data_IF_607632572485
#
_entry.id   IF_607632572485
#
_cell.length_a   1.000
_cell.length_b   1.000
_cell.length_c   1.000
_cell.angle_alpha   90.00
_cell.angle_beta   90.00
_cell.angle_gamma   90.00
#
_symmetry.space_group_name_H-M   'P 1'
#
loop_
_entity.id
_entity.type
_entity.pdbx_description
1 polymer ?
#
# COMPACT_ATOMS: atom_id res chain seq x y z
N UNK A 1 -9.41 -19.24 -66.28
CA UNK A 1 -10.35 -18.38 -65.01
C UNK A 1 -9.26 -19.11 -63.58
N UNK A 2 -8.74 -17.77 -63.79
CA UNK A 2 -7.51 -17.65 -62.02
C UNK A 2 -8.62 -17.79 -60.62
N UNK A 3 -8.70 -18.57 -60.03
CA UNK A 3 -9.74 -18.63 -58.34
C UNK A 3 -8.72 -17.55 -57.45
N UNK A 4 -9.29 -16.25 -57.25
CA UNK A 4 -8.78 -15.25 -56.37
C UNK A 4 -9.05 -16.20 -54.94
N UNK A 5 -8.22 -16.11 -53.87
CA UNK A 5 -7.80 -16.91 -52.36
C UNK A 5 -8.69 -16.09 -51.41
N UNK A 6 -9.81 -16.71 -51.37
CA UNK A 6 -10.54 -16.81 -50.31
C UNK A 6 -10.05 -16.81 -48.67
N UNK A 7 -8.82 -17.04 -48.43
CA UNK A 7 -8.44 -16.71 -47.26
C UNK A 7 -7.99 -15.85 -46.37
N UNK A 8 -8.21 -14.78 -47.10
CA UNK A 8 -8.05 -13.30 -46.62
C UNK A 8 -8.37 -13.01 -44.96
N UNK A 9 -10.22 -13.55 -45.30
CA UNK A 9 -10.93 -13.09 -44.11
C UNK A 9 -10.34 -13.84 -43.02
N UNK A 10 -10.82 -15.43 -42.68
CA UNK A 10 -10.76 -15.81 -41.87
C UNK A 10 -8.93 -15.28 -40.97
N UNK A 11 -8.30 -15.10 -41.32
CA UNK A 11 -7.00 -14.62 -40.71
C UNK A 11 -7.24 -13.12 -39.89
N UNK A 12 -7.96 -12.23 -40.72
CA UNK A 12 -8.22 -10.51 -40.33
C UNK A 12 -9.03 -11.24 -38.57
N UNK A 13 -9.40 -12.24 -39.01
CA UNK A 13 -10.93 -12.29 -37.48
C UNK A 13 -10.04 -12.83 -35.98
N UNK A 14 -8.77 -13.69 -36.74
CA UNK A 14 -8.44 -14.28 -35.59
C UNK A 14 -7.16 -12.90 -34.87
N UNK A 15 -6.67 -12.22 -35.68
CA UNK A 15 -5.89 -11.16 -34.87
C UNK A 15 -6.54 -9.89 -33.87
N UNK A 16 -7.93 -10.42 -33.98
CA UNK A 16 -8.59 -9.11 -33.15
C UNK A 16 -9.11 -9.89 -31.83
N UNK A 17 -8.44 -11.34 -31.57
CA UNK A 17 -9.44 -12.19 -30.57
C UNK A 17 -7.50 -11.97 -29.73
N UNK A 18 -6.57 -11.33 -30.08
CA UNK A 18 -5.16 -10.91 -28.70
C UNK A 18 -5.69 -9.27 -28.51
N UNK A 19 -6.54 -8.76 -28.37
CA UNK A 19 -6.74 -7.59 -28.06
C UNK A 19 -6.44 -7.77 -26.21
N UNK A 20 -5.29 -7.85 -26.06
CA UNK A 20 -4.54 -7.42 -24.39
C UNK A 20 -5.62 -6.45 -24.00
N UNK A 21 -6.26 -6.57 -23.06
CA UNK A 21 -6.53 -5.57 -22.60
C UNK A 21 -5.26 -5.08 -21.56
N UNK A 22 -4.99 -4.10 -22.07
CA UNK A 22 -4.30 -2.81 -21.40
C UNK A 22 -4.93 -2.86 -19.89
N UNK A 23 -5.13 -3.83 -19.02
CA UNK A 23 -5.39 -3.92 -17.48
C UNK A 23 -3.94 -3.04 -16.96
N UNK A 24 -3.97 -1.66 -16.67
CA UNK A 24 -2.81 -1.10 -15.93
C UNK A 24 -2.24 -2.44 -14.78
N UNK A 25 -1.91 -3.43 -14.95
CA UNK A 25 -1.25 -4.12 -14.11
C UNK A 25 0.11 -3.10 -13.30
N UNK A 26 -0.10 -3.46 -11.91
CA UNK A 26 0.44 -2.78 -10.88
C UNK A 26 2.45 -2.68 -11.61
N UNK A 27 2.36 -1.47 -10.78
CA UNK A 27 4.07 -1.46 -11.63
C UNK A 27 5.22 -2.03 -11.25
N UNK A 28 5.75 -2.75 -11.98
CA UNK A 28 6.71 -4.42 -11.77
C UNK A 28 7.76 -3.20 -10.60
N UNK A 29 8.11 -2.38 -10.28
CA UNK A 29 8.90 -1.85 -9.00
C UNK A 29 8.29 -1.67 -8.11
N UNK A 30 6.99 -1.56 -7.84
CA UNK A 30 5.55 -1.39 -6.77
C UNK A 30 6.24 -2.18 -5.53
N UNK A 31 6.00 -3.33 -5.91
CA UNK A 31 5.93 -4.42 -4.94
C UNK A 31 7.70 -4.32 -4.02
N UNK A 32 8.74 -4.41 -5.23
CA UNK A 32 9.81 -3.85 -4.59
C UNK A 32 10.29 -3.02 -3.26
N UNK A 33 9.85 -1.53 -3.63
CA UNK A 33 9.64 -0.37 -2.95
C UNK A 33 8.78 -0.42 -1.86
N UNK A 34 7.58 -0.90 -1.73
CA UNK A 34 7.00 -1.47 -0.88
C UNK A 34 6.58 -2.73 -0.48
N UNK A 35 7.67 -2.79 0.74
CA UNK A 35 7.25 -4.39 1.05
C UNK A 35 7.51 -4.25 2.55
N UNK A 36 7.03 -5.44 3.38
CA UNK A 36 7.33 -5.64 4.73
C UNK A 36 9.51 -6.39 5.13
N UNK A 37 10.09 -6.26 4.00
CA UNK A 37 11.49 -6.39 3.98
C UNK A 37 12.41 -5.16 4.75
N UNK A 38 13.07 -5.55 5.61
CA UNK A 38 14.28 -4.36 6.39
C UNK A 38 15.12 -4.38 5.18
N UNK A 39 15.09 -4.95 3.66
CA UNK A 39 16.34 -4.52 3.46
C UNK A 39 15.70 -3.38 2.50
N UNK A 40 16.49 -2.15 2.03
CA UNK A 40 16.55 -1.43 1.42
C UNK A 40 16.57 -1.49 -0.57
N UNK A 41 15.17 -1.13 -0.87
CA UNK A 41 15.82 -1.18 -2.57
C UNK A 41 17.17 0.43 -2.86
N UNK A 42 17.45 -0.08 -3.77
CA UNK A 42 18.61 0.96 -4.04
C UNK A 42 18.22 2.29 -4.43
N UNK A 43 18.30 3.49 -4.71
CA UNK A 43 17.87 4.46 -4.92
C UNK A 43 18.52 4.88 -6.76
N UNK A 44 19.64 4.00 -7.04
CA UNK A 44 20.34 4.26 -8.45
C UNK A 44 19.23 3.34 -9.19
N UNK A 45 18.00 2.34 -8.34
CA UNK A 45 17.86 1.48 -9.79
C UNK A 45 16.83 2.33 -10.24
N UNK A 46 16.11 3.28 -9.73
CA UNK A 46 14.91 3.80 -10.29
C UNK A 46 15.07 5.37 -10.17
N UNK A 47 16.24 6.01 -9.97
CA UNK A 47 16.41 7.36 -10.51
C UNK A 47 15.86 7.63 -12.56
N UNK A 48 16.13 6.44 -13.17
CA UNK A 48 15.90 6.57 -14.16
C UNK A 48 15.01 5.72 -15.14
N UNK A 49 13.79 5.42 -14.29
CA UNK A 49 13.15 4.66 -14.12
C UNK A 49 11.77 5.45 -15.29
N UNK A 50 11.15 4.77 -16.36
CA UNK A 50 10.08 5.44 -17.34
C UNK A 50 9.06 5.54 -16.35
N UNK A 51 8.81 5.01 -15.06
CA UNK A 51 6.67 5.11 -14.64
C UNK A 51 7.25 6.50 -13.57
N UNK A 52 8.40 6.82 -13.56
CA UNK A 52 8.87 7.72 -12.51
C UNK A 52 9.24 9.03 -12.55
N UNK A 53 9.08 10.00 -12.55
CA UNK A 53 9.36 11.41 -12.88
C UNK A 53 10.46 12.37 -11.22
N UNK A 54 11.48 12.98 -11.67
CA UNK A 54 11.85 13.49 -10.56
C UNK A 54 10.84 15.23 -10.47
N UNK A 55 10.04 14.90 -8.98
CA UNK A 55 9.50 15.90 -8.57
C UNK A 55 9.46 16.58 -7.69
N UNK A 56 10.79 16.52 -7.04
CA UNK A 56 11.12 17.25 -5.80
C UNK A 56 11.51 18.34 -5.75
N UNK A 57 11.63 19.52 -4.75
CA UNK A 57 12.11 20.72 -5.06
C UNK A 57 13.77 20.78 -5.37
N UNK A 58 14.29 19.73 -4.61
CA UNK A 58 15.76 19.20 -5.34
C UNK A 58 15.78 18.16 -6.23
N UNK A 59 16.64 18.32 -7.21
CA UNK A 59 17.08 16.73 -8.14
C UNK A 59 17.66 15.89 -7.50
N UNK A 60 16.77 15.05 -8.11
CA UNK A 60 17.39 13.62 -7.44
C UNK A 60 17.02 13.40 -6.09
N UNK A 61 15.56 13.88 -5.19
CA UNK A 61 15.54 13.62 -3.94
C UNK A 61 14.04 13.19 -3.81
N UNK A 62 13.16 13.22 -4.84
CA UNK A 62 11.94 12.45 -4.88
C UNK A 62 11.18 12.68 -6.26
N UNK A 63 11.14 11.04 -6.18
CA UNK A 63 9.72 10.52 -7.46
C UNK A 63 8.76 10.40 -7.19
N UNK A 64 8.05 10.99 -8.57
CA UNK A 64 6.94 10.83 -8.54
C UNK A 64 6.38 9.94 -9.15
N UNK A 65 5.44 8.46 -9.32
CA UNK A 65 4.26 7.82 -10.35
C UNK A 65 3.58 9.03 -10.73
N UNK A 66 3.39 8.88 -11.88
CA UNK A 66 1.76 9.01 -12.64
C UNK A 66 0.94 7.76 -11.74
N UNK A 67 -0.57 7.99 -12.15
CA UNK A 67 -1.15 7.12 -11.74
C UNK A 67 -1.34 5.52 -12.10
N UNK A 68 -1.05 4.45 -10.98
CA UNK A 68 -0.73 3.41 -11.04
C UNK A 68 -1.34 2.46 -9.90
N UNK A 69 -1.35 1.05 -9.66
CA UNK A 69 -2.19 0.14 -9.03
C UNK A 69 -1.39 -0.07 -8.01
N UNK A 70 -2.23 -0.13 -6.62
CA UNK A 70 -1.39 -0.93 -5.75
C UNK A 70 -2.61 -2.00 -5.74
N UNK A 71 -2.83 -3.68 -5.95
CA UNK A 71 -3.52 -4.17 -6.24
C UNK A 71 -4.26 -3.74 -7.34
N UNK A 72 -5.67 -3.39 -6.73
CA UNK A 72 -6.86 -2.73 -7.63
C UNK A 72 -7.30 -1.24 -7.56
N UNK A 73 -6.33 -0.80 -6.36
CA UNK A 73 -6.57 0.27 -6.36
C UNK A 73 -5.76 1.22 -6.88
N UNK A 74 -6.44 2.24 -7.55
CA UNK A 74 -5.53 3.47 -8.38
C UNK A 74 -5.12 4.73 -7.60
N UNK A 75 -3.27 4.45 -7.52
CA UNK A 75 -2.60 5.48 -6.17
C UNK A 75 -1.35 6.05 -7.39
N UNK A 76 -1.13 7.32 -6.35
CA UNK A 76 -0.09 7.83 -6.70
C UNK A 76 1.32 7.54 -5.89
N UNK A 77 2.25 7.26 -6.38
CA UNK A 77 3.47 6.92 -5.50
C UNK A 77 4.27 8.29 -5.15
N UNK A 78 5.12 8.34 -4.54
CA UNK A 78 6.40 8.86 -3.93
C UNK A 78 7.10 7.83 -3.39
N UNK A 79 8.50 8.45 -3.80
CA UNK A 79 9.98 8.08 -3.36
C UNK A 79 10.45 8.46 -3.31
N UNK A 80 10.57 8.88 -1.76
CA UNK A 80 12.35 10.01 -1.08
C UNK A 80 13.59 8.88 -1.19
N UNK A 81 14.24 9.63 -1.73
CA UNK A 81 15.65 8.90 -2.35
C UNK A 81 16.53 9.57 -1.37
N UNK A 82 17.59 8.77 -0.62
CA UNK A 82 18.46 8.76 0.63
C UNK A 82 19.52 8.77 -0.61
N UNK A 83 20.70 8.90 0.07
CA UNK A 83 22.15 8.72 -0.71
C UNK A 83 22.23 7.48 -1.44
N UNK A 84 21.53 6.10 -0.96
CA UNK A 84 21.88 5.08 -1.56
C UNK A 84 20.83 4.08 -1.96
N UNK A 85 19.64 4.81 -1.09
CA UNK A 85 18.54 3.94 -0.82
C UNK A 85 17.03 4.51 -0.68
N UNK A 86 15.97 3.81 -1.29
CA UNK A 86 14.81 4.36 -1.47
C UNK A 86 14.53 4.76 1.20
N UNK A 87 14.34 5.58 1.30
CA UNK A 87 13.67 6.41 2.45
C UNK A 87 12.31 6.21 3.20
N UNK A 88 11.87 7.12 2.13
CA UNK A 88 10.15 6.92 2.25
C UNK A 88 9.74 6.58 1.11
N UNK A 89 8.11 5.49 0.89
CA UNK A 89 7.54 5.41 0.17
C UNK A 89 6.70 5.92 0.63
N UNK A 90 5.67 6.70 -0.37
CA UNK A 90 3.91 6.89 0.21
C UNK A 90 3.26 6.56 -0.70
N UNK A 91 1.79 6.13 -0.67
CA UNK A 91 0.78 6.03 -1.79
C UNK A 91 0.05 7.20 -1.25
N UNK A 92 -0.93 7.69 -2.20
CA UNK A 92 -1.53 8.47 -2.18
C UNK A 92 -2.80 8.70 -2.48
N UNK A 93 -4.37 8.65 -2.14
CA UNK A 93 -5.73 8.45 -2.99
C UNK A 93 -6.39 8.63 -2.26
N UNK A 94 -7.55 9.15 -3.35
CA UNK A 94 -8.86 9.35 -2.56
C UNK A 94 -10.04 8.51 -1.78
N UNK A 95 -10.00 9.34 -0.60
CA UNK A 95 -11.10 8.66 0.65
C UNK A 95 -12.41 7.93 -0.07
N UNK A 96 -12.57 6.83 0.09
CA UNK A 96 -14.17 5.86 0.15
C UNK A 96 -13.92 5.21 1.30
N UNK A 97 -14.71 4.72 1.80
CA UNK A 97 -15.13 3.38 2.77
C UNK A 97 -14.68 2.32 2.42
N UNK A 98 -14.67 1.81 0.77
CA UNK A 98 -14.29 0.98 0.34
C UNK A 98 -12.76 0.72 0.48
N UNK A 99 -11.75 2.09 -0.28
CA UNK A 99 -10.31 2.06 -0.30
C UNK A 99 -10.11 1.90 0.34
N UNK A 100 -10.42 2.45 2.02
CA UNK A 100 -9.88 2.35 3.16
C UNK A 100 -9.92 0.99 3.70
N UNK A 101 -11.19 0.67 3.31
CA UNK A 101 -11.31 -1.57 3.83
C UNK A 101 -10.22 -2.16 2.73
N UNK A 102 -10.14 -1.60 1.88
CA UNK A 102 -9.38 -2.23 0.76
C UNK A 102 -7.74 -2.30 1.52
N UNK A 103 -7.15 -1.22 1.37
CA UNK A 103 -5.80 -0.91 2.18
C UNK A 103 -5.59 -1.71 3.30
N UNK A 104 -6.54 -1.77 4.36
CA UNK A 104 -6.30 -2.65 5.83
C UNK A 104 -6.30 -3.89 5.11
N UNK A 105 -7.04 -4.60 3.83
CA UNK A 105 -6.75 -5.89 3.65
C UNK A 105 -5.35 -6.19 2.96
N UNK A 106 -4.96 -5.17 2.10
CA UNK A 106 -3.51 -5.31 1.15
C UNK A 106 -2.53 -4.89 2.06
N UNK A 107 -2.73 -4.31 3.16
CA UNK A 107 -1.55 -4.17 4.11
C UNK A 107 -1.22 -5.68 4.94
N UNK A 108 -2.50 -6.03 5.67
CA UNK A 108 -2.70 -7.14 5.86
C UNK A 108 -1.76 -8.68 5.24
N UNK A 109 -2.41 -8.71 3.59
CA UNK A 109 -2.06 -9.43 2.58
C UNK A 109 -0.25 -9.36 2.64
N UNK A 110 -0.23 -8.44 3.04
CA UNK A 110 1.86 -7.64 2.49
C UNK A 110 2.40 -7.73 3.74
N UNK A 111 1.92 -8.94 4.69
CA UNK A 111 2.50 -8.74 6.07
C UNK A 111 2.03 -8.05 7.21
N UNK A 112 1.65 -6.90 6.78
CA UNK A 112 1.77 -6.39 8.29
C UNK A 112 0.70 -6.52 9.09
N UNK A 113 0.29 -5.81 10.07
CA UNK A 113 -0.09 -6.52 11.37
C UNK A 113 -0.57 -5.04 12.23
N UNK A 114 -2.21 -4.43 11.88
CA UNK A 114 -2.34 -3.19 13.08
C UNK A 114 -1.56 -3.33 14.46
N UNK A 115 -0.67 -2.28 14.51
CA UNK A 115 -0.83 -2.22 15.36
C UNK A 115 -1.24 -1.28 16.88
N UNK A 116 -1.84 0.22 16.23
CA UNK A 116 -2.39 0.76 16.38
C UNK A 116 -3.39 1.51 16.14
N UNK A 117 -4.74 2.07 16.16
CA UNK A 117 -5.64 2.96 15.71
C UNK A 117 -5.90 4.29 16.30
N UNK A 118 -6.10 5.30 15.29
CA UNK A 118 -6.51 6.62 16.36
C UNK A 118 -7.37 7.32 15.80
N UNK A 119 -8.72 7.36 15.99
CA UNK A 119 -9.70 8.45 15.20
C UNK A 119 -9.84 10.01 16.29
N UNK A 120 -9.48 10.72 15.56
CA UNK A 120 -9.67 12.33 16.18
C UNK A 120 -8.68 12.09 17.82
N UNK A 121 -9.37 12.10 19.24
CA UNK A 121 -8.73 11.77 20.32
C UNK A 121 -8.14 10.64 20.92
N UNK A 122 -9.39 9.38 20.18
CA UNK A 122 -9.67 8.34 20.66
C UNK A 122 -8.62 7.51 20.33
N UNK A 123 -7.93 6.79 21.31
CA UNK A 123 -6.73 5.52 20.88
C UNK A 123 -7.21 4.13 20.97
N UNK A 124 -6.98 3.26 20.39
CA UNK A 124 -7.31 1.74 20.64
C UNK A 124 -5.68 1.55 19.96
N UNK A 125 -4.79 0.68 21.26
CA UNK A 125 -4.05 0.03 20.93
C UNK A 125 -4.26 -1.32 21.16
N UNK A 126 -3.76 -2.36 19.73
CA UNK A 126 -4.18 -3.70 19.74
C UNK A 126 -3.34 -4.48 20.24
N UNK A 127 -1.79 -4.18 20.45
CA UNK A 127 -1.05 -4.44 20.84
C UNK A 127 -1.06 -4.97 22.67
N UNK A 128 -1.39 -3.94 22.75
CA UNK A 128 -1.25 -3.56 24.40
C UNK A 128 -2.94 -4.46 24.43
N UNK A 129 -3.46 -4.60 24.13
CA UNK A 129 -4.97 -5.02 24.24
C UNK A 129 -4.92 -6.80 23.99
N UNK A 130 -3.90 -7.22 23.39
CA UNK A 130 -3.84 -8.89 22.75
C UNK A 130 -2.92 -9.38 23.72
N UNK A 131 -1.60 -8.51 24.59
CA UNK A 131 -1.07 -8.48 25.57
C UNK A 131 -1.34 -8.60 27.25
N UNK A 132 -2.56 -7.32 27.00
CA UNK A 132 -3.66 -8.00 28.33
C UNK A 132 -4.20 -8.95 27.93
N UNK A 133 -5.00 -9.82 26.94
CA UNK A 133 -6.10 -10.80 26.68
C UNK A 133 -5.08 -12.00 27.38
N UNK A 134 -3.70 -12.14 26.98
CA UNK A 134 -3.02 -13.05 26.87
C UNK A 134 -2.77 -12.90 28.76
N UNK A 135 -2.70 -12.31 29.26
CA UNK A 135 -2.46 -12.00 30.52
C UNK A 135 -3.33 -13.10 31.21
N UNK A 136 -4.66 -12.34 31.25
CA UNK A 136 -5.93 -12.63 31.30
C UNK A 136 -6.55 -14.08 31.29
N UNK A 137 -5.71 -14.91 30.56
CA UNK A 137 -6.29 -15.74 29.34
C UNK A 137 -7.37 -15.69 28.74
N UNK A 138 -7.78 -14.22 28.18
CA UNK A 138 -9.15 -14.07 27.23
C UNK A 138 -8.39 -14.56 26.19
N UNK A 139 -9.83 -14.71 25.04
CA UNK A 139 -9.17 -15.08 23.52
C UNK A 139 -9.02 -14.16 22.94
N UNK A 140 -8.81 -13.98 22.05
CA UNK A 140 -7.66 -13.11 20.84
C UNK A 140 -8.85 -12.40 19.99
N UNK A 141 -10.50 -13.01 20.06
CA UNK A 141 -11.54 -12.60 19.73
C UNK A 141 -12.25 -11.66 20.12
N UNK A 142 -12.01 -11.36 21.69
CA UNK A 142 -12.67 -10.62 22.51
C UNK A 142 -11.87 -9.11 22.20
N UNK A 143 -10.71 -9.31 21.71
CA UNK A 143 -9.75 -7.88 21.50
C UNK A 143 -10.15 -8.09 19.69
N UNK A 144 -10.37 -8.14 18.86
CA UNK A 144 -11.15 -8.25 17.76
C UNK A 144 -12.20 -7.68 17.57
N UNK A 145 -13.26 -8.16 18.90
CA UNK A 145 -14.39 -7.36 18.78
C UNK A 145 -14.60 -5.97 19.54
N UNK A 146 -13.66 -5.95 20.37
CA UNK A 146 -13.53 -4.81 21.34
C UNK A 146 -12.89 -3.75 19.81
N UNK A 147 -11.95 -4.48 18.88
CA UNK A 147 -11.60 -3.09 17.95
C UNK A 147 -12.53 -2.61 16.69
N UNK A 148 -13.60 -3.69 16.64
CA UNK A 148 -14.52 -3.67 15.55
C UNK A 148 -15.22 -2.92 16.63
N UNK A 149 -15.48 -2.61 17.69
CA UNK A 149 -16.59 -1.70 18.33
C UNK A 149 -16.46 -0.15 18.53
N UNK A 150 -14.65 -0.57 18.57
CA UNK A 150 -14.21 0.65 18.61
C UNK A 150 -14.08 1.87 17.32
N UNK A 151 -13.66 1.07 16.11
CA UNK A 151 -14.09 1.41 14.63
C UNK A 151 -15.21 2.20 14.67
N UNK A 152 -16.36 1.33 14.81
CA UNK A 152 -17.62 2.14 14.33
C UNK A 152 -18.48 2.77 15.30
N UNK A 153 -17.64 3.13 16.41
CA UNK A 153 -18.07 4.30 17.81
C UNK A 153 -18.09 5.31 17.13
N UNK A 154 -19.26 5.89 17.22
CA UNK A 154 -19.12 7.69 16.98
C UNK A 154 -18.30 8.26 17.18
N UNK A 155 -17.59 9.31 16.55
CA UNK A 155 -16.17 9.64 16.81
C UNK A 155 -16.57 10.97 16.06
N UNK A 156 -15.82 12.24 16.70
CA UNK A 156 -15.95 13.34 16.37
C UNK A 156 -14.92 14.29 15.78
N UNK A 157 -14.27 13.14 14.46
CA UNK A 157 -13.59 13.46 13.64
C UNK A 157 -13.79 12.49 12.51
N UNK A 158 -13.21 13.29 11.36
CA UNK A 158 -12.99 12.04 10.15
C UNK A 158 -11.41 11.97 10.07
N UNK A 159 -10.95 12.71 11.03
CA UNK A 159 -8.95 12.25 11.18
C UNK A 159 -8.87 10.85 11.92
N UNK A 160 -8.14 9.66 10.82
CA UNK A 160 -7.95 8.38 11.37
C UNK A 160 -6.54 8.37 11.10
N UNK A 161 -5.19 7.64 11.95
CA UNK A 161 -3.99 7.21 11.87
C UNK A 161 -4.25 5.76 12.31
N UNK A 162 -3.45 5.51 11.65
CA UNK A 162 -3.22 3.59 12.04
C UNK A 162 -2.04 3.40 11.93
N UNK A 163 -1.42 2.58 13.10
CA UNK A 163 0.49 2.33 12.37
C UNK A 163 -0.48 0.68 12.34
N UNK A 164 0.84 0.08 11.25
CA UNK A 164 1.05 -1.22 11.00
C UNK A 164 2.31 -1.81 11.05
N UNK A 165 2.99 -2.83 11.53
CA UNK A 165 4.12 -3.25 12.19
C UNK A 165 4.01 -5.07 11.35
N UNK A 166 5.30 -5.00 10.99
CA UNK A 166 5.40 -6.94 10.67
C UNK A 166 5.23 -7.26 11.68
N UNK A 167 5.07 -8.43 12.29
CA UNK A 167 4.26 -9.45 13.52
C UNK A 167 6.11 -10.03 13.83
N UNK A 168 6.48 -10.17 15.07
CA UNK A 168 7.32 -11.60 15.40
C UNK A 168 8.87 -10.59 14.53
N UNK A 169 8.84 -9.60 14.56
CA UNK A 169 10.40 -8.92 14.21
C UNK A 169 10.70 -8.71 15.36
N UNK A 170 11.60 -9.88 15.83
CA UNK A 170 12.22 -9.90 16.91
C UNK A 170 12.77 -8.71 17.92
N UNK A 171 12.77 -8.03 18.60
CA UNK A 171 13.23 -7.16 19.49
C UNK A 171 14.29 -6.79 19.49
N UNK A 172 14.95 -6.03 18.93
CA UNK A 172 16.29 -5.50 19.58
C UNK A 172 17.32 -4.14 18.81
N UNK A 173 16.29 -4.24 17.24
CA UNK A 173 17.02 -3.14 16.30
C UNK A 173 15.98 -2.22 16.24
N UNK A 174 16.01 -1.37 15.63
CA UNK A 174 15.43 0.23 15.16
C UNK A 174 15.05 0.22 14.06
N UNK A 175 14.79 -1.23 13.40
CA UNK A 175 14.81 -1.49 11.75
C UNK A 175 13.78 -2.50 11.33
N UNK A 176 12.37 -2.78 11.71
CA UNK A 176 11.92 -3.30 11.43
C UNK A 176 11.10 -2.29 10.50
N UNK A 177 10.43 -2.82 9.17
CA UNK A 177 9.28 -1.51 8.34
C UNK A 177 8.12 -1.50 9.07
N UNK A 178 7.18 -0.18 9.19
CA UNK A 178 5.62 -0.06 9.34
C UNK A 178 5.53 0.67 8.84
N UNK A 179 4.31 1.05 8.51
CA UNK A 179 3.62 1.49 7.79
C UNK A 179 2.49 2.51 8.49
N UNK A 180 2.48 3.70 8.50
CA UNK A 180 1.31 4.94 9.16
C UNK A 180 0.11 4.70 7.65
N UNK A 181 -0.80 4.54 8.33
CA UNK A 181 -2.55 5.01 7.25
C UNK A 181 -2.97 5.86 7.89
N UNK A 182 -2.97 7.22 6.86
CA UNK A 182 -3.98 7.99 7.52
C UNK A 182 -4.71 8.30 6.40
N UNK A 183 -6.38 8.65 7.23
CA UNK A 183 -6.95 9.37 6.43
C UNK A 183 -7.24 11.05 6.89
N UNK A 184 -7.63 11.81 5.87
CA UNK A 184 -8.36 13.40 6.72
C UNK A 184 -9.63 13.26 6.59
N UNK A 185 -10.30 12.27 5.83
CA UNK A 185 -12.11 12.31 5.41
C UNK A 185 -11.80 12.49 4.11
N UNK A 186 -10.73 13.15 3.39
CA UNK A 186 -10.87 13.61 1.73
C UNK A 186 -10.09 12.07 0.99
N UNK A 187 -8.91 12.36 1.63
CA UNK A 187 -7.93 11.73 1.07
C UNK A 187 -7.40 10.41 1.66
N UNK A 188 -6.75 9.41 1.45
CA UNK A 188 -6.00 8.54 1.78
C UNK A 188 -4.49 8.34 1.76
N UNK A 189 -3.48 8.62 2.73
CA UNK A 189 -2.19 8.09 2.71
C UNK A 189 -1.45 7.14 3.30
N UNK A 190 -0.75 6.50 2.63
CA UNK A 190 0.16 5.27 3.32
C UNK A 190 1.70 5.18 2.90
N UNK A 191 2.22 5.63 4.21
CA UNK A 191 3.49 5.62 4.30
C UNK A 191 4.55 4.94 5.22
N UNK A 192 5.21 3.92 4.11
CA UNK A 192 5.61 2.98 4.38
C UNK A 192 7.14 3.23 5.00
N UNK A 193 8.00 3.33 6.47
CA UNK A 193 8.83 3.59 7.40
C UNK A 193 9.71 2.05 7.48
N UNK A 194 11.23 3.11 7.31
CA UNK A 194 11.87 2.00 7.67
C UNK A 194 13.22 2.27 8.61
N UNK A 195 12.75 3.57 9.54
CA UNK A 195 13.76 3.73 10.52
C UNK A 195 13.28 4.05 11.69
#
# INVERSE_FOLDING_TARGET
MRTFPTLILPLLLVLNAIAFSAQAAESWWLRTVFNASSAQPSSQNYINDIDLMDCGDIEGTLLCSDQTKYYDLDVYVELELGESSIEVVRLSLPYSNLSYTKLQAYLRQDGFALSSIRIGEDEFNVVAQLEHAKREGVGFDEVDKQLVEFINAPHHSSDQVSLWNVPNSSSASSSSPWVQLQSDGDNLTVELNRF
#
